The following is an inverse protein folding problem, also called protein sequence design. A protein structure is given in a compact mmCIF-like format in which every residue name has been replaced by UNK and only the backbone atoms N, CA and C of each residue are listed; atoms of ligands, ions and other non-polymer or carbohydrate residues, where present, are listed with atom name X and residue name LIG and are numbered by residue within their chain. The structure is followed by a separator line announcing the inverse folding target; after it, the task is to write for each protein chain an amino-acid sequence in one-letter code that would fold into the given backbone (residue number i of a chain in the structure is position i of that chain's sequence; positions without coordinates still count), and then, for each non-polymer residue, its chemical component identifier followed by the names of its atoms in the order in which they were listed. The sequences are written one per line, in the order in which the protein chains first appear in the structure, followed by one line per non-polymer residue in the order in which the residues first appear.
data_IF_178753642772
#
_entry.id   IF_178753642772
#
_cell.length_a   1.000
_cell.length_b   1.000
_cell.length_c   1.000
_cell.angle_alpha   90.00
_cell.angle_beta   90.00
_cell.angle_gamma   90.00
#
_symmetry.space_group_name_H-M   'P 1'
#
loop_
_entity.id
_entity.type
_entity.pdbx_description
1 polymer ?
#
# COMPACT_ATOMS: atom_id res chain seq x y z
N UNK A 1 -20.16 -7.13 -4.10
CA UNK A 1 -18.99 -8.23 -4.35
C UNK A 1 -17.49 -7.54 -3.41
N UNK A 2 -17.17 -8.75 -3.09
CA UNK A 2 -15.60 -8.62 -2.18
C UNK A 2 -14.72 -7.69 -3.48
N UNK A 3 -13.75 -6.58 -2.82
CA UNK A 3 -12.30 -6.37 -3.46
C UNK A 3 -11.81 -6.30 -2.95
N UNK A 4 -10.53 -5.53 -3.68
CA UNK A 4 -9.12 -5.27 -2.69
C UNK A 4 -8.67 -3.52 -3.12
N UNK A 5 -7.89 -2.94 -2.31
CA UNK A 5 -7.69 -1.78 -2.17
C UNK A 5 -6.11 -1.82 -1.95
N UNK A 6 -5.30 -1.06 -2.47
CA UNK A 6 -4.02 -0.80 -2.02
C UNK A 6 -4.26 0.53 -0.60
N UNK A 7 -3.45 0.13 0.09
CA UNK A 7 -3.44 0.55 1.68
C UNK A 7 -2.09 0.67 2.44
N UNK A 8 -2.08 2.04 2.73
CA UNK A 8 -0.90 1.89 3.86
C UNK A 8 -1.66 2.41 5.70
N UNK A 9 -1.14 1.85 6.19
CA UNK A 9 -1.26 1.90 8.04
C UNK A 9 -0.08 2.31 8.59
N UNK A 10 -0.81 2.88 9.60
CA UNK A 10 0.25 3.51 10.68
C UNK A 10 1.36 4.61 10.42
N UNK A 11 0.40 5.56 9.94
CA UNK A 11 1.85 6.51 9.50
C UNK A 11 2.66 7.48 10.32
N UNK A 12 2.90 6.53 11.65
CA UNK A 12 3.43 7.19 13.02
C UNK A 12 4.56 7.58 13.09
N UNK A 13 5.03 8.75 11.80
CA UNK A 13 6.45 9.53 11.48
C UNK A 13 6.23 11.11 11.98
N UNK A 14 7.50 11.66 11.87
CA UNK A 14 7.66 12.77 11.97
C UNK A 14 7.42 13.59 11.02
N UNK A 15 6.84 14.62 10.75
CA UNK A 15 6.12 14.99 9.66
C UNK A 15 7.79 15.81 8.75
N UNK A 16 7.73 15.68 7.53
CA UNK A 16 9.06 16.48 6.81
C UNK A 16 8.75 18.10 6.99
N UNK A 17 9.63 19.03 7.09
CA UNK A 17 9.30 20.22 7.21
C UNK A 17 8.84 20.84 6.27
N UNK A 18 9.08 20.26 5.20
CA UNK A 18 8.33 20.65 3.59
C UNK A 18 6.90 19.86 3.50
N UNK A 19 6.85 19.74 4.32
CA UNK A 19 5.15 19.50 4.41
C UNK A 19 4.51 20.62 4.99
N UNK A 20 3.95 21.74 4.93
CA UNK A 20 3.34 22.65 5.57
C UNK A 20 2.40 22.75 6.39
N UNK A 21 1.21 21.54 5.69
CA UNK A 21 0.29 21.82 6.12
C UNK A 21 0.55 21.04 7.69
N UNK A 22 -0.60 20.82 8.75
CA UNK A 22 -1.15 20.11 9.75
C UNK A 22 -1.83 18.90 9.47
N UNK A 23 -0.61 17.93 9.56
CA UNK A 23 -1.03 16.34 8.88
C UNK A 23 -1.92 15.73 9.93
N UNK A 24 -2.76 15.68 10.30
CA UNK A 24 -3.67 14.40 11.06
C UNK A 24 -3.81 13.32 10.50
N UNK A 25 -3.08 12.01 11.28
CA UNK A 25 -2.75 11.07 10.82
C UNK A 25 -4.35 9.79 10.70
N UNK A 26 -4.21 9.28 10.27
CA UNK A 26 -5.03 8.41 10.01
C UNK A 26 -4.66 7.02 9.53
N UNK A 27 -4.96 6.33 10.92
CA UNK A 27 -4.39 4.35 10.98
C UNK A 27 -4.42 3.72 9.53
N UNK A 28 -5.31 4.25 8.63
CA UNK A 28 -5.40 3.20 6.99
C UNK A 28 -6.00 4.39 6.06
N UNK A 29 -5.23 4.62 5.26
CA UNK A 29 -5.13 5.26 3.98
C UNK A 29 -5.40 4.50 2.68
N UNK A 30 -6.46 4.33 1.95
CA UNK A 30 -6.51 3.81 0.86
C UNK A 30 -5.87 4.52 -0.36
N UNK A 31 -5.04 4.26 -1.26
CA UNK A 31 -4.72 4.88 -2.42
C UNK A 31 -5.61 4.94 -3.59
N UNK A 32 -5.46 5.89 -4.52
CA UNK A 32 -6.25 5.95 -6.02
C UNK A 32 -6.03 7.11 -6.56
N UNK A 33 -6.42 7.34 -7.43
CA UNK A 33 -6.46 8.15 -8.71
C UNK A 33 -7.02 9.50 -8.05
N UNK A 34 -7.86 9.09 -6.76
CA UNK A 34 -8.78 10.09 -5.94
C UNK A 34 -8.39 10.71 -5.00
N UNK A 35 -7.05 9.82 -4.17
CA UNK A 35 -6.46 10.38 -2.80
C UNK A 35 -6.32 12.00 -3.16
N UNK A 36 -6.36 11.94 -1.59
CA UNK A 36 -6.42 13.99 -1.74
C UNK A 36 -4.80 14.49 -1.27
N UNK A 37 -4.81 15.43 -1.49
CA UNK A 37 -3.53 15.94 -1.08
C UNK A 37 -3.40 15.87 0.40
N UNK A 38 -4.06 15.43 1.05
CA UNK A 38 -3.59 14.83 2.30
C UNK A 38 -3.67 13.45 3.03
N UNK A 39 -3.65 12.18 1.85
CA UNK A 39 -2.93 10.80 1.20
C UNK A 39 -2.03 11.49 1.05
N UNK A 40 -1.54 11.92 -0.35
CA UNK A 40 -0.15 12.37 -0.14
C UNK A 40 0.87 12.32 0.56
N UNK A 41 0.32 13.56 1.79
CA UNK A 41 1.20 13.81 2.51
C UNK A 41 1.32 12.87 3.50
N UNK A 42 0.52 11.97 4.16
CA UNK A 42 1.01 10.68 4.59
C UNK A 42 1.42 9.64 4.22
N UNK A 43 1.51 9.50 3.29
CA UNK A 43 2.14 8.64 2.09
C UNK A 43 3.26 8.88 2.49
N UNK A 44 3.84 10.21 1.98
CA UNK A 44 4.87 10.72 1.79
C UNK A 44 5.91 10.82 3.25
N UNK A 45 5.19 10.87 3.97
CA UNK A 45 5.58 11.45 5.66
C UNK A 45 5.57 9.40 6.53
N UNK A 46 5.45 8.62 5.21
CA UNK A 46 4.94 6.91 5.89
C UNK A 46 6.26 6.77 4.93
N UNK A 47 6.45 6.65 4.24
CA UNK A 47 7.64 6.43 3.03
C UNK A 47 8.80 6.74 3.62
N UNK A 48 9.07 8.27 4.13
CA UNK A 48 10.07 8.62 4.22
C UNK A 48 10.51 8.39 5.94
N UNK A 49 9.72 8.44 6.92
CA UNK A 49 9.79 8.14 7.80
C UNK A 49 10.28 6.37 7.99
N UNK A 50 9.31 5.18 7.54
CA UNK A 50 10.02 4.00 7.04
C UNK A 50 11.40 3.65 6.82
N UNK A 51 11.68 4.45 5.74
CA UNK A 51 12.80 4.56 5.54
C UNK A 51 13.87 5.24 6.00
N UNK A 52 13.46 5.54 7.51
CA UNK A 52 14.64 6.27 8.61
C UNK A 52 15.58 7.44 7.50
N UNK A 53 14.70 8.38 6.28
CA UNK A 53 15.21 9.17 5.36
C UNK A 53 15.68 10.49 6.59
N UNK A 54 16.01 11.43 6.59
CA UNK A 54 16.00 12.54 7.60
C UNK A 54 15.44 13.52 7.00
N UNK A 55 14.09 13.99 7.59
CA UNK A 55 13.09 14.66 7.02
C UNK A 55 12.95 16.10 7.79
N UNK A 56 14.25 16.45 8.08
CA UNK A 56 14.58 17.89 8.90
C UNK A 56 15.25 18.67 7.93
N UNK A 57 15.72 17.99 6.51
CA UNK A 57 16.57 18.65 5.23
C UNK A 57 15.13 19.29 5.01
N UNK A 58 15.91 20.05 3.68
CA UNK A 58 15.21 20.18 2.73
C UNK A 58 14.75 19.09 1.86
N UNK A 59 13.06 19.50 0.83
CA UNK A 59 12.87 18.58 0.37
C UNK A 59 13.94 17.86 -0.90
N UNK A 60 14.67 18.57 -1.32
CA UNK A 60 15.91 17.91 -2.47
C UNK A 60 16.83 17.04 -1.44
N UNK A 61 16.91 17.23 -0.85
CA UNK A 61 18.02 16.56 0.08
C UNK A 61 17.53 15.48 0.82
N UNK A 62 16.05 15.53 1.29
CA UNK A 62 15.34 14.59 1.55
C UNK A 62 15.14 13.61 0.18
N UNK A 63 14.92 14.00 -0.58
CA UNK A 63 14.63 12.93 -1.83
C UNK A 63 16.46 12.31 -2.55
N UNK A 64 16.94 13.13 -2.91
CA UNK A 64 18.69 12.86 -2.77
C UNK A 64 18.46 11.57 -2.03
N UNK A 65 18.30 11.46 -0.61
CA UNK A 65 18.57 10.38 0.10
C UNK A 65 17.63 9.22 0.03
N UNK A 66 16.41 9.69 -0.70
CA UNK A 66 15.48 8.12 -0.69
C UNK A 66 15.92 7.94 -1.84
N UNK A 67 16.16 8.57 -2.82
CA UNK A 67 16.56 7.73 -3.94
C UNK A 67 17.85 7.59 -4.27
N UNK A 68 18.69 7.49 -3.24
CA UNK A 68 19.98 6.55 -3.44
C UNK A 68 19.73 5.16 -3.05
N UNK A 69 18.07 5.12 -2.60
CA UNK A 69 17.89 3.64 -2.24
C UNK A 69 17.46 2.54 -3.18
N UNK A 70 18.20 1.43 -3.42
CA UNK A 70 17.32 0.35 -4.34
C UNK A 70 16.35 0.39 -4.19
N UNK A 71 15.43 -0.13 -2.96
CA UNK A 71 14.39 -0.99 -2.44
C UNK A 71 13.90 -0.33 -1.20
N UNK A 72 12.54 0.28 -1.23
CA UNK A 72 12.09 1.08 -0.04
C UNK A 72 11.17 -0.57 0.36
N UNK A 73 10.75 0.56 1.76
CA UNK A 73 9.51 -0.41 2.28
C UNK A 73 8.81 0.50 3.31
N UNK A 74 7.47 0.34 3.08
CA UNK A 74 6.89 0.98 3.32
C UNK A 74 5.23 0.22 3.88
N UNK A 75 4.33 0.04 5.76
CA UNK A 75 3.68 -0.83 5.92
C UNK A 75 2.26 -0.39 5.54
N UNK A 76 1.88 -1.47 5.26
CA UNK A 76 1.03 -1.23 4.30
C UNK A 76 0.53 -3.08 2.99
N UNK A 77 -0.19 -2.46 2.11
CA UNK A 77 -0.40 -3.74 1.05
C UNK A 77 -1.52 -3.58 0.35
N UNK A 78 -2.22 -5.06 0.61
CA UNK A 78 -3.42 -5.03 -0.33
C UNK A 78 -4.45 -5.26 1.05
N UNK A 79 -5.06 -4.78 1.36
CA UNK A 79 -6.43 -4.77 1.85
C UNK A 79 -7.63 -5.83 0.76
N UNK A 80 -8.17 -6.64 1.54
CA UNK A 80 -9.48 -7.57 1.42
C UNK A 80 -10.72 -6.79 2.09
N UNK A 81 -12.06 -6.45 0.79
CA UNK A 81 -12.67 -6.08 1.48
C UNK A 81 -14.07 -6.52 1.14
N UNK A 82 -15.16 -7.20 1.72
CA UNK A 82 -16.43 -7.57 1.31
C UNK A 82 -17.57 -6.17 1.21
N UNK A 83 -17.00 -5.49 1.95
CA UNK A 83 -17.96 -3.97 1.98
C UNK A 83 -17.02 -3.32 2.99
N UNK A 84 -18.21 -1.89 3.29
CA UNK A 84 -17.42 -0.61 3.82
C UNK A 84 -17.11 -0.99 5.71
N UNK A 85 -17.84 -1.98 6.23
CA UNK A 85 -17.70 -2.58 7.21
C UNK A 85 -16.50 -3.61 7.50
N UNK A 86 -16.36 -4.82 6.25
CA UNK A 86 -15.82 -5.90 6.48
C UNK A 86 -14.57 -5.64 5.75
N UNK A 87 -13.33 -5.65 6.83
CA UNK A 87 -12.19 -5.35 6.05
C UNK A 87 -10.65 -6.14 6.67
N UNK A 88 -10.35 -6.91 5.81
CA UNK A 88 -9.06 -7.64 6.20
C UNK A 88 -8.04 -6.72 6.26
N UNK A 89 -7.31 -6.13 6.78
CA UNK A 89 -6.11 -5.57 6.65
C UNK A 89 -4.89 -6.22 6.41
N UNK A 90 -4.12 -5.77 5.76
CA UNK A 90 -2.28 -6.78 5.55
C UNK A 90 -1.63 -6.33 7.20
N UNK A 91 -0.98 -7.32 7.85
CA UNK A 91 -0.55 -7.56 8.75
C UNK A 91 0.79 -6.52 9.18
N UNK A 92 1.10 -6.76 10.57
CA UNK A 92 2.66 -5.18 10.49
C UNK A 92 4.01 -5.65 9.95
N UNK A 93 3.64 -6.81 9.15
CA UNK A 93 5.37 -7.67 8.33
C UNK A 93 4.88 -7.33 6.86
N UNK A 94 3.74 -6.63 6.55
CA UNK A 94 3.09 -6.96 4.86
C UNK A 94 3.84 -5.22 4.39
N UNK A 95 4.23 -5.14 3.71
CA UNK A 95 4.34 -3.53 2.89
C UNK A 95 3.60 -3.57 1.51
N UNK A 96 3.64 -2.27 0.89
CA UNK A 96 2.40 -1.67 -0.20
C UNK A 96 3.47 -2.42 -1.40
N UNK A 97 4.98 -2.33 -0.73
CA UNK A 97 6.26 -2.91 -1.77
C UNK A 97 5.83 -4.20 -2.22
N UNK A 98 5.02 -5.18 -1.51
CA UNK A 98 4.95 -6.58 -1.80
C UNK A 98 3.71 -7.17 -2.30
N UNK A 99 2.91 -5.75 -2.84
CA UNK A 99 1.57 -6.24 -3.61
C UNK A 99 1.86 -7.33 -5.01
N UNK A 100 2.86 -6.77 -5.50
CA UNK A 100 3.24 -7.61 -6.72
C UNK A 100 3.33 -9.39 -6.49
N UNK A 101 4.27 -9.94 -5.66
CA UNK A 101 4.61 -10.42 -5.09
C UNK A 101 2.89 -11.50 -4.65
N UNK A 102 2.56 -10.52 -3.90
CA UNK A 102 1.16 -10.80 -3.42
C UNK A 102 0.08 -11.28 -5.02
N UNK A 103 0.34 -10.30 -5.51
CA UNK A 103 -0.46 -10.54 -7.38
C UNK A 103 0.09 -12.46 -7.86
N UNK A 104 1.20 -12.15 -7.56
CA UNK A 104 2.33 -13.38 -8.38
C UNK A 104 1.21 -14.71 -7.42
N UNK A 105 1.57 -15.04 -6.36
CA UNK A 105 1.71 -16.56 -5.16
C UNK A 105 0.05 -16.79 -5.63
N UNK A 106 -0.77 -15.33 -5.56
CA UNK A 106 -2.35 -15.58 -6.04
C UNK A 106 -2.90 -16.00 -7.39
N UNK A 107 -2.17 -15.46 -8.04
CA UNK A 107 -2.52 -16.26 -9.65
C UNK A 107 -1.41 -17.96 -9.53
N UNK A 108 -0.27 -18.26 -8.93
CA UNK A 108 -0.31 -19.56 -8.79
C UNK A 108 -0.99 -19.96 -7.40
N UNK A 109 -1.66 -19.46 -7.15
CA UNK A 109 -2.40 -20.50 -5.76
C UNK A 109 -1.97 -20.49 -4.78
N UNK A 110 -0.77 -20.15 -4.61
CA UNK A 110 0.12 -20.23 -3.55
C UNK A 110 -0.48 -19.02 -1.97
N UNK A 111 -0.37 -19.38 -1.04
CA UNK A 111 -0.56 -18.84 -0.28
C UNK A 111 0.52 -17.52 0.49
N UNK A 112 0.34 -16.25 -0.30
CA UNK A 112 1.26 -15.01 0.13
C UNK A 112 1.42 -15.35 1.36
N UNK A 113 2.67 -14.76 1.61
CA UNK A 113 2.85 -14.03 3.29
C UNK A 113 2.34 -12.51 3.28
N UNK A 114 1.41 -12.22 4.22
CA UNK A 114 0.44 -11.24 4.10
C UNK A 114 0.83 -10.63 5.32
N UNK A 115 1.98 -11.01 6.04
CA UNK A 115 2.76 -10.13 7.16
C UNK A 115 2.72 -11.03 8.78
N UNK A 116 2.39 -12.10 8.91
CA UNK A 116 2.73 -13.14 10.23
C UNK A 116 2.82 -14.36 9.68
N UNK A 117 2.62 -15.27 11.09
CA UNK A 117 2.52 -16.84 10.99
C UNK A 117 1.62 -17.06 12.93
N UNK A 118 0.93 -17.94 12.57
CA UNK A 118 0.39 -19.33 11.48
C UNK A 118 -1.02 -18.74 10.75
N UNK A 119 -0.98 -17.78 11.01
CA UNK A 119 -2.42 -16.83 9.91
C UNK A 119 -1.42 -15.80 9.10
N UNK A 120 -2.10 -14.97 8.09
CA UNK A 120 -3.42 -15.38 7.12
C UNK A 120 -3.01 -16.20 6.04
N UNK A 121 -3.60 -17.27 6.04
CA UNK A 121 -3.30 -18.17 4.59
C UNK A 121 -4.32 -17.77 3.69
N UNK A 122 -4.18 -17.34 2.41
CA UNK A 122 -5.31 -17.39 1.85
C UNK A 122 -5.59 -18.73 1.23
N UNK A 123 -6.38 -19.81 1.81
CA UNK A 123 -6.85 -20.91 1.37
C UNK A 123 -7.47 -21.13 -0.21
N UNK A 124 -7.08 -22.27 -0.82
CA UNK A 124 -7.36 -22.20 -2.51
C UNK A 124 -8.50 -23.40 -2.06
N UNK A 125 -9.48 -23.63 -2.98
CA UNK A 125 -10.95 -24.80 -3.21
C UNK A 125 -10.93 -24.41 -4.58
N UNK A 126 -11.58 -25.65 -5.26
CA UNK A 126 -11.84 -25.94 -6.50
C UNK A 126 -12.35 -24.52 -7.28
N UNK A 127 -13.49 -23.47 -6.66
CA UNK A 127 -14.36 -23.01 -7.50
C UNK A 127 -13.98 -21.04 -6.56
N UNK A 128 -13.47 -21.55 -5.41
CA UNK A 128 -13.54 -20.35 -5.03
C UNK A 128 -11.74 -20.29 -3.83
N UNK A 129 -11.71 -18.91 -2.79
CA UNK A 129 -10.58 -18.67 -2.34
C UNK A 129 -11.52 -18.02 -1.71
N UNK A 130 -10.73 -17.95 -0.03
CA UNK A 130 -11.34 -17.57 1.52
C UNK A 130 -9.54 -16.98 1.74
N UNK A 131 -9.84 -15.23 2.01
CA UNK A 131 -8.89 -14.56 3.28
C UNK A 131 -9.55 -14.80 4.02
N UNK A 132 -8.45 -15.31 5.15
CA UNK A 132 -8.51 -14.69 6.37
C UNK A 132 -8.20 -13.86 7.28
N UNK A 133 -8.55 -13.48 8.52
CA UNK A 133 -7.93 -12.32 8.89
C UNK A 133 -6.99 -12.75 10.02
N UNK A 134 -5.92 -11.90 10.50
CA UNK A 134 -5.36 -12.12 11.57
C UNK A 134 -5.49 -12.58 13.03
N UNK A 135 -6.56 -11.84 13.28
CA UNK A 135 -6.83 -11.80 14.68
C UNK A 135 -8.24 -12.51 14.76
N UNK A 136 -8.35 -13.53 15.75
CA UNK A 136 -10.45 -14.09 16.41
C UNK A 136 -10.24 -12.78 17.10
N UNK A 137 -10.87 -11.20 16.79
CA UNK A 137 -11.42 -10.08 16.96
C UNK A 137 -12.85 -10.39 18.15
N UNK A 138 -13.29 -11.69 17.44
CA UNK A 138 -15.18 -11.83 17.39
C UNK A 138 -14.62 -12.70 19.13
N UNK A 139 -15.85 -12.38 20.31
CA UNK A 139 -16.03 -12.82 21.46
C UNK A 139 -16.72 -14.16 21.17
N UNK A 140 -16.56 -14.63 19.92
CA UNK A 140 -16.95 -16.04 19.57
C UNK A 140 -15.92 -16.98 18.87
N UNK A 141 -14.64 -16.61 19.05
CA UNK A 141 -14.00 -17.14 17.98
C UNK A 141 -13.77 -17.17 16.68
N UNK A 142 -14.73 -16.77 15.90
CA UNK A 142 -15.11 -16.34 14.58
C UNK A 142 -13.80 -15.57 13.85
N UNK A 143 -13.19 -16.36 13.16
CA UNK A 143 -12.06 -15.46 12.67
C UNK A 143 -12.70 -15.16 11.51
N UNK A 144 -12.51 -13.65 11.04
CA UNK A 144 -13.09 -12.61 10.13
C UNK A 144 -12.36 -13.67 8.66
N UNK A 145 -13.56 -13.93 8.03
CA UNK A 145 -13.04 -14.12 6.38
C UNK A 145 -13.96 -13.53 5.59
N UNK A 146 -13.24 -13.63 4.06
CA UNK A 146 -13.56 -12.61 2.70
C UNK A 146 -13.47 -14.06 1.72
N UNK A 147 -14.52 -14.66 1.32
CA UNK A 147 -14.47 -15.34 0.11
C UNK A 147 -14.64 -14.54 -1.12
N UNK A 148 -13.68 -15.02 -2.38
CA UNK A 148 -13.49 -14.83 -3.77
C UNK A 148 -14.23 -15.88 -4.26
N UNK A 149 -14.91 -15.55 -5.82
CA UNK A 149 -14.64 -16.35 -6.60
C UNK A 149 -13.19 -15.87 -7.98
N UNK A 150 -12.37 -16.77 -8.00
CA UNK A 150 -11.36 -16.63 -9.14
C UNK A 150 -11.43 -15.47 -9.77
N UNK A 151 -12.37 -15.11 -10.78
CA UNK A 151 -12.35 -14.44 -11.78
C UNK A 151 -12.78 -12.87 -10.94
N UNK A 152 -13.38 -13.01 -9.38
CA UNK A 152 -13.73 -11.92 -8.86
C UNK A 152 -12.22 -11.22 -7.85
N UNK A 153 -11.53 -12.05 -7.58
CA UNK A 153 -10.06 -11.49 -6.94
C UNK A 153 -9.52 -11.25 -8.48
N UNK A 154 -9.32 -11.92 -9.15
CA UNK A 154 -8.01 -11.38 -10.52
C UNK A 154 -8.72 -9.98 -10.99
N UNK A 155 -9.86 -9.62 -11.61
CA UNK A 155 -10.54 -8.54 -11.58
C UNK A 155 -9.65 -7.82 -10.57
N UNK A 156 -10.35 -8.03 -9.00
CA UNK A 156 -10.23 -6.85 -8.13
C UNK A 156 -8.51 -6.68 -7.88
N UNK A 157 -7.78 -7.85 -7.68
CA UNK A 157 -6.41 -7.30 -8.33
C UNK A 157 -5.63 -6.65 -9.26
N UNK A 158 -6.47 -6.51 -10.48
CA UNK A 158 -6.32 -5.75 -11.74
C UNK A 158 -6.37 -4.49 -11.50
N UNK A 159 -7.52 -4.19 -10.56
CA UNK A 159 -8.60 -2.95 -9.88
C UNK A 159 -7.22 -2.46 -8.75
N UNK A 160 -6.68 -2.87 -8.07
CA UNK A 160 -5.88 -2.69 -6.97
C UNK A 160 -4.20 -2.04 -7.50
N UNK A 161 -3.80 -2.63 -8.59
CA UNK A 161 -2.60 -2.23 -9.56
C UNK A 161 -2.86 -0.91 -10.20
N UNK A 162 -4.35 -0.81 -10.74
CA UNK A 162 -4.64 0.78 -11.30
C UNK A 162 -4.50 1.54 -10.93
N UNK A 163 -5.05 1.43 -8.73
CA UNK A 163 -5.56 2.27 -8.25
C UNK A 163 -4.05 2.88 -7.55
N UNK A 164 -2.83 1.66 -7.56
CA UNK A 164 -1.61 2.34 -7.15
C UNK A 164 -0.72 3.19 -8.01
N UNK A 165 -0.60 2.80 -9.51
CA UNK A 165 -0.40 3.76 -11.20
C UNK A 165 -1.79 5.03 -10.71
N UNK A 166 -2.66 5.11 -10.70
CA UNK A 166 -3.50 5.95 -10.89
C UNK A 166 -2.79 6.91 -9.66
N UNK A 167 -2.43 6.74 -8.13
CA UNK A 167 -1.85 7.22 -7.60
C UNK A 167 -0.77 7.88 -7.94
N UNK A 168 0.08 7.33 -8.22
CA UNK A 168 1.69 7.60 -8.69
C UNK A 168 1.47 7.98 -9.93
N UNK A 169 0.65 8.26 -10.86
CA UNK A 169 0.55 8.82 -11.94
C UNK A 169 -0.16 10.82 -11.68
N UNK A 170 -1.49 10.40 -11.05
CA UNK A 170 -1.99 11.72 -10.55
C UNK A 170 -1.64 12.47 -8.75
N UNK A 171 -2.00 12.36 -7.65
CA UNK A 171 -1.82 12.72 -7.36
C UNK A 171 -0.59 12.81 -6.22
N UNK A 172 0.36 11.97 -6.85
CA UNK A 172 1.44 11.88 -6.03
C UNK A 172 2.13 13.04 -6.93
N UNK A 173 2.56 12.43 -8.46
CA UNK A 173 2.86 13.30 -9.58
C UNK A 173 2.83 14.92 -9.24
N UNK A 174 1.31 14.91 -9.21
CA UNK A 174 0.77 17.09 -8.93
C UNK A 174 1.35 17.19 -7.91
N UNK A 175 1.20 16.62 -6.89
CA UNK A 175 1.66 17.34 -5.25
C UNK A 175 3.13 17.64 -5.62
N UNK A 176 3.84 16.40 -5.88
CA UNK A 176 5.38 17.25 -6.14
C UNK A 176 6.03 18.04 -7.19
N UNK A 177 5.09 17.69 -8.52
CA UNK A 177 5.02 18.87 -9.81
C UNK A 177 4.90 20.23 -9.15
N UNK A 178 4.37 21.02 -8.46
CA UNK A 178 4.05 21.79 -7.72
C UNK A 178 5.37 22.81 -7.11
N UNK A 179 5.75 21.83 -6.63
CA UNK A 179 7.04 22.12 -5.49
C UNK A 179 8.29 21.86 -6.75
N UNK A 180 8.72 20.58 -7.27
CA UNK A 180 10.04 20.40 -8.40
C UNK A 180 9.52 19.61 -8.92
N UNK A 181 9.62 19.93 -9.89
CA UNK A 181 9.11 19.16 -11.59
C UNK A 181 10.36 17.76 -11.67
N UNK A 182 11.58 18.27 -11.51
CA UNK A 182 12.51 16.93 -11.75
C UNK A 182 12.41 15.69 -10.60
N UNK A 183 12.23 16.47 -9.52
CA UNK A 183 11.73 15.32 -8.36
C UNK A 183 10.30 14.50 -8.59
N UNK A 184 9.25 15.36 -8.79
CA UNK A 184 8.41 14.59 -9.43
C UNK A 184 8.54 13.58 -10.87
N UNK A 185 9.01 13.98 -11.66
CA UNK A 185 9.58 13.01 -12.52
C UNK A 185 10.33 11.50 -11.75
N UNK A 186 11.47 11.75 -11.52
CA UNK A 186 12.07 10.73 -10.83
C UNK A 186 11.69 10.39 -9.62
N UNK A 187 10.81 10.80 -8.68
CA UNK A 187 9.72 9.97 -8.12
C UNK A 187 8.69 8.55 -8.91
N UNK A 188 7.99 9.40 -9.90
CA UNK A 188 6.99 8.63 -10.63
C UNK A 188 8.34 7.40 -10.99
N UNK A 189 8.86 7.77 -11.81
CA UNK A 189 10.08 6.60 -12.01
C UNK A 189 10.00 5.37 -11.20
N UNK A 190 11.02 5.71 -9.32
CA UNK A 190 11.00 5.30 -8.82
C UNK A 190 10.43 4.25 -8.08
N UNK A 191 8.37 4.84 -8.03
CA UNK A 191 7.44 4.66 -7.79
C UNK A 191 7.13 3.58 -9.02
N UNK A 192 7.57 3.10 -9.81
CA UNK A 192 7.42 1.82 -10.90
C UNK A 192 8.27 1.39 -10.41
N UNK A 193 9.38 1.32 -10.37
CA UNK A 193 10.57 0.23 -10.12
C UNK A 193 10.40 -0.52 -8.79
N UNK A 194 9.83 0.15 -7.95
CA UNK A 194 10.08 0.30 -6.42
C UNK A 194 8.98 -0.90 -6.22
N UNK A 195 7.89 -0.50 -6.71
CA UNK A 195 6.15 -1.18 -6.18
C UNK A 195 5.74 -2.01 -7.20
N UNK A 196 5.58 -1.40 -8.89
CA UNK A 196 5.39 -2.34 -10.20
C UNK A 196 6.30 -2.37 -10.33
N UNK A 197 7.33 -3.11 -10.13
CA UNK A 197 8.57 -3.87 -10.67
C UNK A 197 8.97 -3.89 -12.39
N UNK A 198 8.59 -2.80 -12.65
CA UNK A 198 8.61 -2.42 -14.00
C UNK A 198 10.02 -2.17 -14.06
N UNK A 199 11.26 -2.91 -15.23
CA UNK A 199 12.27 -2.57 -15.31
C UNK A 199 12.32 -1.20 -16.17
N UNK A 200 13.03 -0.31 -15.50
CA UNK A 200 14.17 0.60 -16.67
C UNK A 200 14.28 0.25 -17.81
#
# INVERSE_FOLDING_TARGET
MPYTKPVIREPYYDCPVWIESDVTRNEVTFLSSESSVHDVELFLLHLFGYNSIDVSHTIERSFEELFALEEVAILGGVAFLKDEDTVILPSCCCGLEDWETINESIERRQSPWLGHDPSPGIAYHDDYLTVWSDDSQIENNEVLNIRFTYPEMKESLDRTRRDILGFIEKPLYQWLEVRDKEIAINMKEKMHTWFLKEKR
#
